data_IF_182986201704
#
_entry.id   IF_182986201704
#
_cell.length_a   1.000
_cell.length_b   1.000
_cell.length_c   1.000
_cell.angle_alpha   90.00
_cell.angle_beta   90.00
_cell.angle_gamma   90.00
#
_symmetry.space_group_name_H-M   'P 1'
#
loop_
_entity.id
_entity.type
_entity.pdbx_description
1 polymer ?
#
# COMPACT_ATOMS: atom_id res chain seq x y z
N UNK A 1 6.40 11.17 -19.78
CA UNK A 1 5.87 9.91 -19.39
C UNK A 1 4.94 9.67 -18.42
N UNK A 2 3.52 9.35 -18.11
CA UNK A 2 2.85 9.57 -16.94
C UNK A 2 3.59 7.92 -15.82
N UNK A 3 4.00 8.38 -15.54
CA UNK A 3 4.35 7.05 -14.33
C UNK A 3 2.80 6.30 -13.77
N UNK A 4 2.47 5.22 -14.29
CA UNK A 4 1.09 4.99 -12.93
C UNK A 4 1.55 3.16 -12.18
N UNK A 5 0.62 3.97 -11.08
CA UNK A 5 0.93 2.80 -9.86
C UNK A 5 0.96 1.10 -10.18
N UNK A 6 0.42 0.85 -11.36
CA UNK A 6 0.50 -0.71 -11.92
C UNK A 6 1.58 -0.89 -12.64
N UNK A 7 1.95 0.11 -13.46
CA UNK A 7 3.18 -0.31 -14.04
C UNK A 7 5.02 -0.64 -13.17
N UNK A 8 4.82 0.43 -11.94
CA UNK A 8 5.61 -0.18 -11.08
C UNK A 8 5.53 -1.35 -10.61
N UNK A 9 4.44 -1.56 -10.05
CA UNK A 9 3.92 -3.00 -9.46
C UNK A 9 4.32 -4.20 -10.94
N UNK A 10 4.37 -3.51 -12.16
CA UNK A 10 4.48 -4.73 -12.39
C UNK A 10 5.85 -5.03 -13.34
N UNK A 11 6.56 -3.77 -12.68
CA UNK A 11 8.36 -3.80 -13.01
C UNK A 11 8.08 -3.12 -14.35
N UNK A 12 7.13 -2.65 -14.92
CA UNK A 12 7.37 -2.43 -16.53
C UNK A 12 7.72 -0.81 -16.80
N UNK A 13 8.10 -0.46 -15.49
CA UNK A 13 9.06 1.43 -15.61
C UNK A 13 10.52 0.65 -15.70
N UNK A 14 11.41 1.88 -16.44
CA UNK A 14 12.74 1.59 -16.51
C UNK A 14 13.58 2.22 -15.49
N UNK A 15 14.08 1.63 -14.72
CA UNK A 15 15.41 2.42 -13.45
C UNK A 15 15.69 3.76 -13.88
N UNK A 16 14.72 5.04 -12.40
CA UNK A 16 15.05 4.31 -10.91
C UNK A 16 13.82 3.91 -10.37
N UNK A 17 12.28 3.91 -11.26
CA UNK A 17 11.65 3.44 -10.86
C UNK A 17 10.95 1.93 -10.42
N UNK A 18 11.71 1.16 -10.49
CA UNK A 18 11.56 -0.15 -10.20
C UNK A 18 10.87 -0.53 -9.08
N UNK A 19 9.80 -2.04 -8.92
CA UNK A 19 9.23 -2.04 -7.80
C UNK A 19 10.18 -2.21 -6.93
N UNK A 20 11.11 -3.21 -6.78
CA UNK A 20 12.10 -2.96 -5.72
C UNK A 20 12.24 -1.45 -4.73
N UNK A 21 13.10 -0.56 -5.58
CA UNK A 21 13.47 0.97 -5.76
C UNK A 21 11.69 1.59 -4.67
N UNK A 22 10.41 0.85 -5.12
CA UNK A 22 9.40 1.49 -4.78
C UNK A 22 9.38 1.13 -3.10
N UNK A 23 9.36 -0.49 -2.84
CA UNK A 23 9.41 -0.69 -2.33
C UNK A 23 10.59 -0.64 -0.46
N UNK A 24 11.32 0.16 -1.60
CA UNK A 24 12.35 0.49 -0.40
C UNK A 24 11.99 2.45 0.12
N UNK A 25 11.21 3.00 -0.84
CA UNK A 25 10.89 3.82 -1.01
C UNK A 25 9.64 3.90 0.21
N UNK A 26 9.10 3.12 0.31
CA UNK A 26 7.53 2.61 1.14
C UNK A 26 8.14 2.71 2.52
N UNK A 27 9.12 1.77 2.18
CA UNK A 27 9.73 1.30 4.12
C UNK A 27 10.81 2.71 4.18
N UNK A 28 11.25 3.40 3.67
CA UNK A 28 11.72 4.53 4.77
C UNK A 28 10.80 5.91 4.75
N UNK A 29 9.90 5.78 4.49
CA UNK A 29 8.73 6.84 4.39
C UNK A 29 7.64 6.07 5.25
N UNK A 30 7.33 5.39 6.07
CA UNK A 30 6.55 4.51 7.06
C UNK A 30 5.13 4.07 6.11
N UNK A 31 5.22 3.83 5.05
CA UNK A 31 4.14 3.81 3.75
C UNK A 31 3.70 2.06 3.37
N UNK A 32 5.12 0.99 4.20
CA UNK A 32 4.96 0.43 3.68
C UNK A 32 3.52 -0.66 4.16
N UNK A 33 2.84 -0.50 5.14
CA UNK A 33 1.48 -1.13 5.38
C UNK A 33 0.21 -1.12 4.78
N UNK A 34 0.03 0.09 4.02
CA UNK A 34 -0.88 0.28 2.94
C UNK A 34 -0.35 -0.99 2.24
N UNK A 35 0.95 -1.47 1.60
CA UNK A 35 0.75 -2.40 0.51
C UNK A 35 0.86 -3.55 1.58
N UNK A 36 1.22 -3.85 2.28
CA UNK A 36 0.71 -5.28 3.60
C UNK A 36 -0.73 -5.07 3.93
N UNK A 37 -1.00 -4.36 3.84
CA UNK A 37 -2.52 -4.61 4.22
C UNK A 37 -3.58 -5.05 2.61
N UNK A 38 -2.95 -4.28 1.93
CA UNK A 38 -3.65 -4.45 0.62
C UNK A 38 -3.57 -6.41 0.47
N UNK A 39 -2.32 -6.56 0.56
CA UNK A 39 -2.09 -7.85 0.40
C UNK A 39 -2.67 -8.79 1.03
N UNK A 40 -2.38 -8.83 2.75
CA UNK A 40 -3.22 -9.11 3.38
C UNK A 40 -4.86 -9.61 3.38
N UNK A 41 -5.56 -8.33 2.39
CA UNK A 41 -6.98 -8.54 2.82
C UNK A 41 -6.88 -9.79 1.28
N UNK A 42 -6.06 -9.43 0.26
CA UNK A 42 -6.34 -10.18 -1.16
C UNK A 42 -5.96 -11.90 -0.58
N UNK A 43 -5.35 -11.82 0.18
CA UNK A 43 -4.87 -13.55 1.36
C UNK A 43 -6.43 -13.80 1.91
N UNK A 44 -6.78 -12.89 2.69
CA UNK A 44 -8.00 -13.04 3.21
C UNK A 44 -9.16 -13.84 2.65
N UNK A 45 -9.61 -12.62 1.33
CA UNK A 45 -10.66 -12.86 0.06
C UNK A 45 -10.29 -14.37 -0.39
N UNK A 46 -8.80 -14.71 -0.65
CA UNK A 46 -8.47 -16.21 -1.15
C UNK A 46 -9.09 -16.93 -0.42
N UNK A 47 -8.51 -17.08 1.03
CA UNK A 47 -9.30 -18.27 2.06
C UNK A 47 -10.60 -18.33 2.12
N UNK A 48 -11.35 -17.21 2.55
CA UNK A 48 -12.72 -17.13 2.48
C UNK A 48 -13.79 -17.72 1.41
N UNK A 49 -13.16 -17.09 0.28
CA UNK A 49 -13.98 -18.16 -1.52
C UNK A 49 -13.37 -19.25 -1.65
N UNK A 50 -11.94 -19.68 -0.69
CA UNK A 50 -11.91 -21.20 -0.07
C UNK A 50 -12.61 -22.32 0.12
N UNK A 51 -12.83 -21.47 1.53
CA UNK A 51 -13.62 -21.98 2.77
C UNK A 51 -15.20 -21.89 1.94
N UNK A 52 -15.36 -21.01 1.36
CA UNK A 52 -16.99 -21.14 0.87
C UNK A 52 -16.92 -21.98 -0.31
N UNK A 53 -16.57 -22.70 -1.00
CA UNK A 53 -16.42 -23.31 -1.84
C UNK A 53 -16.46 -24.87 -1.32
N UNK A 54 -16.07 -25.20 -0.23
CA UNK A 54 -16.61 -26.67 0.03
C UNK A 54 -17.79 -26.84 0.35
N UNK A 55 -18.01 -28.16 -0.19
CA UNK A 55 -19.75 -28.37 0.40
C UNK A 55 -19.96 -28.73 1.19
N UNK A 56 -21.23 -28.51 2.16
CA UNK A 56 -21.56 -28.39 3.30
C UNK A 56 -20.83 -27.93 4.39
N UNK A 57 -20.26 -27.11 3.90
CA UNK A 57 -18.90 -26.26 5.30
C UNK A 57 -19.76 -24.49 4.66
N UNK A 58 -20.10 -23.78 5.38
CA UNK A 58 -20.14 -22.62 6.26
C UNK A 58 -19.13 -21.68 6.85
N UNK A 59 -19.14 -20.85 6.42
CA UNK A 59 -18.31 -19.87 7.11
C UNK A 59 -18.51 -19.48 8.63
N UNK A 60 -19.96 -19.32 8.50
CA UNK A 60 -20.91 -19.34 9.92
C UNK A 60 -20.74 -20.82 10.88
N UNK A 61 -20.10 -21.89 10.32
CA UNK A 61 -20.61 -22.98 11.04
C UNK A 61 -19.06 -23.38 11.57
N UNK A 62 -18.95 -23.78 13.07
CA UNK A 62 -18.29 -24.30 13.64
C UNK A 62 -17.32 -25.55 13.13
N UNK A 63 -15.63 -25.18 12.36
CA UNK A 63 -14.90 -25.82 11.85
C UNK A 63 -13.89 -25.82 11.44
N UNK A 64 -12.72 -26.10 11.43
CA UNK A 64 -11.44 -25.84 11.96
C UNK A 64 -10.90 -24.51 10.63
N UNK A 65 -11.24 -24.69 9.94
CA UNK A 65 -11.16 -23.47 8.28
C UNK A 65 -12.24 -22.05 8.40
N UNK A 66 -13.06 -22.66 9.04
CA UNK A 66 -13.74 -21.16 9.66
C UNK A 66 -12.96 -20.55 11.16
N UNK A 67 -12.32 -21.46 11.72
CA UNK A 67 -11.60 -20.62 13.13
C UNK A 67 -10.23 -20.51 12.37
N UNK A 68 -9.38 -20.73 11.41
CA UNK A 68 -8.47 -20.84 10.70
C UNK A 68 -8.70 -19.00 10.51
N UNK A 69 -10.06 -19.25 9.59
CA UNK A 69 -10.28 -17.94 8.88
C UNK A 69 -10.90 -16.57 9.56
N UNK A 70 -11.30 -17.04 10.85
CA UNK A 70 -11.60 -16.21 12.10
C UNK A 70 -9.69 -15.31 12.37
N UNK A 71 -8.66 -16.46 13.07
CA UNK A 71 -7.55 -15.80 13.53
C UNK A 71 -6.96 -14.97 12.12
N UNK A 72 -7.07 -15.13 11.06
CA UNK A 72 -6.75 -14.32 9.69
C UNK A 72 -7.68 -12.92 9.31
N UNK A 73 -8.95 -12.92 9.76
CA UNK A 73 -9.61 -11.99 9.92
C UNK A 73 -9.38 -10.72 11.16
N UNK A 74 -9.33 -11.79 12.05
CA UNK A 74 -8.86 -11.24 13.71
C UNK A 74 -7.47 -10.17 13.44
N UNK A 75 -6.46 -10.95 12.85
CA UNK A 75 -5.04 -10.55 12.58
C UNK A 75 -4.99 -9.24 11.40
N UNK A 76 -5.83 -9.62 10.94
CA UNK A 76 -5.72 -8.71 9.50
C UNK A 76 -5.98 -7.01 10.16
N UNK A 77 -7.42 -6.90 10.84
CA UNK A 77 -8.23 -6.24 11.88
C UNK A 77 -6.85 -5.30 12.33
N UNK A 78 -6.32 -6.20 14.11
CA UNK A 78 -6.09 -5.88 15.03
C UNK A 78 -4.55 -4.84 14.30
N UNK A 79 -3.81 -5.66 13.24
CA UNK A 79 -2.92 -5.25 12.86
C UNK A 79 -2.98 -3.71 12.24
N UNK A 80 -3.80 -3.97 11.01
CA UNK A 80 -4.04 -2.60 10.39
C UNK A 80 -4.75 -1.24 10.35
N UNK A 81 -6.25 -2.30 11.04
CA UNK A 81 -7.31 -0.81 11.29
C UNK A 81 -7.50 -0.89 12.87
N UNK A 82 -6.43 -1.18 13.79
CA UNK A 82 -6.78 -0.90 15.25
C UNK A 82 -5.94 0.58 15.46
N UNK A 83 -6.74 1.65 16.16
CA UNK A 83 -6.55 2.83 16.13
C UNK A 83 -5.33 2.69 17.01
N UNK A 84 -4.60 3.93 17.11
CA UNK A 84 -3.35 3.76 17.19
C UNK A 84 -2.48 2.49 17.05
N UNK A 85 -2.54 2.13 16.14
CA UNK A 85 -1.56 0.84 16.30
C UNK A 85 -0.07 0.87 15.25
N UNK A 86 0.58 0.06 15.49
CA UNK A 86 1.62 0.68 15.12
C UNK A 86 2.05 0.51 13.35
N UNK A 87 0.82 -0.19 12.61
CA UNK A 87 1.14 -0.01 10.96
C UNK A 87 -0.29 0.24 10.91
N UNK A 88 -0.56 0.71 11.70
CA UNK A 88 -2.31 1.38 11.20
C UNK A 88 -2.14 2.06 10.07
N UNK A 89 -3.35 1.50 8.94
CA UNK A 89 -3.62 2.45 7.81
C UNK A 89 -4.13 3.23 8.17
N UNK A 90 -3.74 4.42 7.09
CA UNK A 90 -4.77 6.02 7.52
C UNK A 90 -5.99 6.31 6.66
N UNK A 91 -7.15 5.43 7.88
CA UNK A 91 -8.26 5.33 6.75
C UNK A 91 -9.13 6.23 7.57
N UNK A 92 -9.98 6.87 6.75
CA UNK A 92 -11.32 7.81 7.52
C UNK A 92 -12.15 6.79 8.65
N UNK A 93 -12.23 6.99 9.73
CA UNK A 93 -13.01 6.52 10.76
C UNK A 93 -14.61 5.61 10.37
N UNK A 94 -15.09 6.54 9.51
CA UNK A 94 -16.35 5.76 8.76
C UNK A 94 -16.21 4.76 7.85
N UNK A 95 -14.92 4.25 7.13
CA UNK A 95 -14.42 3.15 6.65
C UNK A 95 -14.32 2.28 7.66
N UNK A 96 -13.23 2.47 8.02
CA UNK A 96 -12.43 1.74 9.84
C UNK A 96 -13.63 1.20 10.78
N UNK A 97 -14.38 1.70 11.58
CA UNK A 97 -15.05 1.42 12.71
C UNK A 97 -16.07 0.31 12.18
N UNK A 98 -16.99 0.70 11.49
CA UNK A 98 -17.64 -1.00 10.93
C UNK A 98 -17.21 -1.83 10.96
N UNK A 99 -15.44 -2.35 10.45
CA UNK A 99 -14.93 -3.17 10.36
C UNK A 99 -14.32 -4.04 11.42
N UNK A 100 -14.20 -2.68 12.38
CA UNK A 100 -13.66 -3.27 13.32
C UNK A 100 -15.00 -4.11 14.65
N UNK A 101 -15.91 -3.79 14.16
CA UNK A 101 -17.32 -3.88 14.95
C UNK A 101 -17.31 -5.58 14.41
N UNK A 102 -16.82 -5.76 13.70
CA UNK A 102 -16.84 -7.27 13.26
C UNK A 102 -15.94 -8.38 14.00
N UNK A 103 -14.74 -8.15 14.08
CA UNK A 103 -13.91 -8.96 15.28
C UNK A 103 -14.32 -8.77 16.28
N UNK A 104 -15.49 -7.97 17.30
CA UNK A 104 -15.71 -7.19 18.29
C UNK A 104 -16.48 -8.74 18.51
N UNK A 105 -17.64 -9.02 17.63
CA UNK A 105 -18.63 -10.23 17.51
C UNK A 105 -18.04 -11.05 17.21
N UNK A 106 -16.45 -11.19 17.39
CA UNK A 106 -15.62 -12.81 16.95
C UNK A 106 -16.42 -13.73 15.66
N UNK A 107 -16.66 -12.25 14.73
CA UNK A 107 -16.76 -13.32 13.51
C UNK A 107 -16.26 -12.91 12.29
N UNK A 108 -15.89 -13.65 11.23
CA UNK A 108 -14.84 -13.41 9.83
C UNK A 108 -15.86 -13.14 9.38
N UNK A 109 -15.93 -11.48 8.87
CA UNK A 109 -16.68 -10.83 7.91
C UNK A 109 -16.35 -11.33 6.33
N UNK A 110 -17.44 -10.98 5.58
CA UNK A 110 -17.25 -11.30 4.28
C UNK A 110 -16.42 -10.31 3.59
N UNK A 111 -15.10 -10.79 2.75
CA UNK A 111 -14.64 -10.05 2.21
C UNK A 111 -14.96 -8.51 1.42
N UNK A 112 -15.95 -8.37 0.92
CA UNK A 112 -16.63 -7.14 0.26
C UNK A 112 -16.88 -5.88 1.53
N UNK A 113 -16.56 -6.18 2.81
CA UNK A 113 -16.83 -5.44 3.68
C UNK A 113 -15.64 -4.72 3.33
N UNK A 114 -14.53 -4.81 3.29
CA UNK A 114 -13.03 -4.65 3.01
C UNK A 114 -12.68 -3.58 1.69
N UNK A 115 -14.11 -4.02 1.14
CA UNK A 115 -13.77 -3.06 -0.49
C UNK A 115 -13.38 -1.56 -0.78
N UNK A 116 -14.44 -1.06 0.39
CA UNK A 116 -14.10 0.61 0.80
C UNK A 116 -12.73 0.94 1.29
N UNK A 117 -11.91 0.29 2.25
CA UNK A 117 -11.04 0.00 2.95
C UNK A 117 -9.59 -0.09 2.09
N UNK A 118 -9.90 -1.38 0.63
CA UNK A 118 -8.95 -1.16 -0.06
C UNK A 118 -9.10 -0.39 -1.25
N UNK A 119 -10.13 -0.12 -1.51
CA UNK A 119 -9.85 1.07 -2.63
C UNK A 119 -9.51 2.86 -1.79
N UNK A 120 -9.97 3.34 -0.64
CA UNK A 120 -9.12 4.08 0.08
C UNK A 120 -7.61 4.18 0.10
N UNK A 121 -7.34 2.88 0.38
CA UNK A 121 -5.75 2.50 0.64
C UNK A 121 -5.27 3.09 -0.91
N UNK A 122 -5.71 2.39 -2.23
CA UNK A 122 -5.44 2.12 -3.44
C UNK A 122 -5.18 4.06 -3.65
N UNK A 123 -5.99 4.96 -3.28
CA UNK A 123 -6.31 6.60 -3.45
C UNK A 123 -5.38 6.61 -2.93
N UNK A 124 -5.10 6.12 -1.37
CA UNK A 124 -3.99 7.36 -1.25
C UNK A 124 -2.76 6.64 -1.34
N UNK A 125 -2.14 5.61 -1.95
CA UNK A 125 -1.19 4.81 -2.94
C UNK A 125 -0.72 5.79 -4.20
N UNK A 126 -1.85 6.20 -4.76
CA UNK A 126 -1.73 6.66 -6.12
C UNK A 126 -1.58 8.21 -5.95
N UNK A 127 -2.37 8.93 -4.79
CA UNK A 127 -3.34 10.33 -4.78
C UNK A 127 -1.53 11.07 -4.01
N UNK A 128 -0.77 10.16 -2.88
CA UNK A 128 -0.21 10.85 -2.17
C UNK A 128 1.29 10.28 -2.35
N UNK A 129 1.21 8.98 -2.07
CA UNK A 129 2.84 8.23 -2.24
C UNK A 129 3.67 8.44 -3.97
N UNK A 130 2.90 8.04 -4.98
CA UNK A 130 3.27 7.79 -6.07
C UNK A 130 3.63 9.75 -6.68
N UNK A 131 2.93 10.53 -6.12
CA UNK A 131 3.27 11.57 -6.51
C UNK A 131 5.11 12.02 -5.64
N UNK A 132 5.09 11.78 -4.45
CA UNK A 132 6.12 11.82 -4.04
C UNK A 132 7.20 11.46 -4.33
N UNK A 133 6.97 10.00 -4.98
CA UNK A 133 8.57 9.28 -5.11
C UNK A 133 8.57 9.73 -6.23
N UNK A 134 7.87 9.53 -7.18
CA UNK A 134 7.98 10.16 -8.41
C UNK A 134 8.79 11.59 -8.64
N UNK A 135 8.32 12.67 -7.38
CA UNK A 135 9.62 14.05 -7.10
C UNK A 135 10.65 13.83 -6.73
N UNK A 136 10.73 13.01 -5.50
CA UNK A 136 11.59 12.55 -4.47
C UNK A 136 13.42 11.51 -5.44
N UNK A 137 12.54 11.00 -6.29
CA UNK A 137 13.33 10.39 -6.92
C UNK A 137 13.58 10.76 -8.51
N UNK A 138 14.27 11.88 -8.96
CA UNK A 138 14.54 12.42 -10.27
C UNK A 138 15.01 11.26 -11.13
N UNK A 139 14.60 11.39 -12.09
CA UNK A 139 15.07 10.61 -13.41
C UNK A 139 16.70 10.84 -13.44
N UNK A 140 17.33 10.12 -13.88
CA UNK A 140 19.22 10.34 -14.50
C UNK A 140 19.04 11.15 -15.18
N UNK A 141 18.24 11.53 -16.16
CA UNK A 141 18.43 12.45 -17.62
C UNK A 141 17.66 13.61 -16.60
N UNK A 142 17.20 14.31 -15.36
CA UNK A 142 16.51 15.20 -14.89
C UNK A 142 18.35 15.59 -14.38
N UNK A 143 19.00 14.82 -13.34
CA UNK A 143 20.43 15.01 -12.70
C UNK A 143 21.25 15.17 -13.87
N UNK A 144 21.48 15.06 -15.14
CA UNK A 144 22.45 15.60 -15.52
C UNK A 144 22.00 17.31 -16.12
N UNK A 145 20.82 17.18 -16.62
CA UNK A 145 20.29 18.87 -16.86
C UNK A 145 20.48 19.61 -15.47
N UNK A 146 20.62 19.23 -14.40
CA UNK A 146 20.88 20.40 -13.56
C UNK A 146 22.74 20.86 -13.17
N UNK A 147 23.32 19.68 -13.52
CA UNK A 147 24.75 20.01 -13.66
C UNK A 147 25.31 20.46 -14.55
N UNK A 148 24.92 21.32 -15.80
CA UNK A 148 25.01 21.73 -17.17
C UNK A 148 24.72 23.23 -16.96
N UNK A 149 24.19 23.45 -16.00
CA UNK A 149 23.33 25.01 -15.90
C UNK A 149 24.16 26.10 -14.52
N UNK A 150 25.20 26.07 -14.59
CA UNK A 150 25.75 27.04 -14.12
C UNK A 150 26.78 27.99 -15.13
N UNK A 151 26.16 29.26 -15.58
CA UNK A 151 26.99 30.79 -16.11
C UNK A 151 27.40 31.76 -15.30
N UNK A 152 28.72 31.40 -14.88
CA UNK A 152 29.64 32.26 -13.87
C UNK A 152 30.64 32.82 -14.59
N UNK A 153 30.48 33.70 -14.95
CA UNK A 153 31.19 34.97 -16.17
C UNK A 153 31.79 35.74 -15.26
N UNK A 154 33.30 35.79 -15.28
CA UNK A 154 33.76 36.72 -13.92
C UNK A 154 35.21 36.81 -14.67
N UNK A 155 35.50 38.19 -15.21
CA UNK A 155 36.46 39.08 -15.82
C UNK A 155 37.49 38.73 -15.08
N UNK A 156 38.94 38.63 -15.92
CA UNK A 156 40.19 39.13 -15.48
C UNK A 156 41.19 39.71 -17.19
N UNK A 157 40.32 40.95 -16.87
CA UNK A 157 41.36 41.73 -17.66
C UNK A 157 41.81 42.55 -16.46
N UNK A 158 43.26 42.88 -16.04
CA UNK A 158 44.52 44.31 -15.53
C UNK A 158 45.71 43.55 -16.07
N UNK A 159 46.25 44.79 -16.57
CA UNK A 159 47.68 44.78 -17.03
C UNK A 159 48.62 44.88 -15.19
N UNK A 160 49.32 44.47 -15.73
CA UNK A 160 51.11 45.13 -15.44
C UNK A 160 52.03 44.16 -15.63
#
# INVERSE_FOLDING_TARGET
>A
MTIQMEDILANRVPTPWTYASFVAYLSDNYCLEILQFALAAAQYKEQYDFVSSIPGRRVSLPSQESQDLLILWTSLVETYLLPDGEREVNLPSRIRDPIIGYTLEQRAADPQVLESAILATWELMEGLILSSYVSEIPSPLVVLKEQTSTPGTNEAAVRE
#
